data_IF_522094590164
#
_entry.id   IF_522094590164
#
_cell.length_a   1.000
_cell.length_b   1.000
_cell.length_c   1.000
_cell.angle_alpha   90.00
_cell.angle_beta   90.00
_cell.angle_gamma   90.00
#
_symmetry.space_group_name_H-M   'P 1'
#
loop_
_entity.id
_entity.type
_entity.pdbx_description
1 polymer ?
#
# COMPACT_ATOMS: atom_id res chain seq x y z
N UNK A 1 -17.04 -1.56 -23.50
CA UNK A 1 -15.73 -1.20 -23.03
C UNK A 1 -14.52 -0.35 -23.49
N UNK A 2 -14.18 -0.39 -24.53
CA UNK A 2 -13.18 0.06 -25.32
C UNK A 2 -13.29 1.93 -25.65
N UNK A 3 -15.13 2.17 -25.94
CA UNK A 3 -15.57 3.26 -25.90
C UNK A 3 -15.48 4.00 -24.68
N UNK A 4 -15.60 3.64 -23.76
CA UNK A 4 -16.22 3.98 -22.13
C UNK A 4 -14.71 4.62 -21.61
N UNK A 5 -13.83 3.21 -21.71
CA UNK A 5 -12.35 4.14 -22.11
C UNK A 5 -11.61 5.10 -22.84
N UNK A 6 -12.10 4.90 -24.33
CA UNK A 6 -11.39 6.25 -24.57
C UNK A 6 -12.46 7.81 -24.33
N UNK A 7 -13.19 7.73 -23.72
CA UNK A 7 -14.60 9.23 -23.32
C UNK A 7 -13.80 9.03 -21.77
N UNK A 8 -13.46 8.11 -20.88
CA UNK A 8 -12.70 8.39 -19.52
C UNK A 8 -11.24 8.86 -20.15
N UNK A 9 -10.18 8.80 -21.21
CA UNK A 9 -8.85 8.96 -21.04
C UNK A 9 -8.11 7.90 -20.73
N UNK A 10 -8.46 7.02 -20.62
CA UNK A 10 -7.66 5.71 -20.01
C UNK A 10 -7.15 4.77 -20.71
N UNK A 11 -5.96 4.82 -21.27
CA UNK A 11 -5.52 3.85 -22.09
C UNK A 11 -5.24 2.67 -21.73
N UNK A 12 -5.67 1.71 -22.07
CA UNK A 12 -6.30 -0.10 -21.83
C UNK A 12 -4.43 -0.53 -22.05
N UNK A 13 -3.83 -1.34 -21.51
CA UNK A 13 -2.64 -2.07 -21.61
C UNK A 13 -3.39 -3.71 -20.96
N UNK A 14 -3.23 -4.25 -22.36
CA UNK A 14 -3.22 -5.76 -22.39
C UNK A 14 -2.45 -6.45 -22.24
N UNK A 15 -2.51 -8.00 -21.08
CA UNK A 15 -1.45 -8.20 -20.70
C UNK A 15 -0.83 -9.50 -21.52
N UNK A 16 0.12 -10.23 -22.64
CA UNK A 16 -0.03 -11.45 -23.60
C UNK A 16 -1.37 -12.39 -22.96
N UNK A 17 -1.90 -13.23 -23.20
CA UNK A 17 -2.87 -14.51 -23.06
C UNK A 17 -1.69 -15.38 -22.17
N UNK A 18 -1.91 -15.99 -21.39
CA UNK A 18 -0.94 -17.11 -20.69
C UNK A 18 0.05 -16.54 -19.89
N UNK A 19 0.49 -15.19 -20.11
CA UNK A 19 1.63 -14.35 -19.08
C UNK A 19 1.17 -14.01 -18.22
N UNK A 20 0.93 -15.17 -17.03
CA UNK A 20 1.15 -13.96 -15.54
C UNK A 20 2.02 -13.04 -14.99
N UNK A 21 3.21 -13.19 -15.58
CA UNK A 21 4.32 -12.48 -15.37
C UNK A 21 3.80 -10.67 -14.77
N UNK A 22 3.35 -10.00 -16.33
CA UNK A 22 3.03 -8.71 -16.26
C UNK A 22 2.32 -8.84 -14.98
N UNK A 23 1.06 -9.45 -14.31
CA UNK A 23 0.17 -8.77 -13.75
C UNK A 23 0.50 -9.36 -12.14
N UNK A 24 1.82 -9.97 -12.04
CA UNK A 24 2.11 -10.48 -11.01
C UNK A 24 1.92 -9.81 -9.63
N UNK A 25 2.17 -8.37 -9.33
CA UNK A 25 1.93 -7.51 -8.43
C UNK A 25 0.59 -7.78 -7.92
N UNK A 26 -0.81 -7.55 -9.25
CA UNK A 26 -2.01 -7.83 -8.23
C UNK A 26 -2.30 -8.75 -8.46
N UNK A 27 -2.19 -9.76 -8.54
CA UNK A 27 -2.07 -11.22 -8.31
C UNK A 27 -1.98 -11.80 -6.49
N UNK A 28 -0.19 -10.62 -6.35
CA UNK A 28 0.41 -10.93 -4.99
C UNK A 28 -0.37 -10.18 -3.97
N UNK A 29 -1.21 -8.82 -4.23
CA UNK A 29 -2.20 -8.54 -3.80
C UNK A 29 -3.61 -8.90 -3.43
N UNK A 30 -4.06 -9.82 -4.64
CA UNK A 30 -5.54 -11.01 -4.52
C UNK A 30 -4.86 -11.94 -3.30
N UNK A 31 -3.69 -12.47 -3.20
CA UNK A 31 -3.24 -13.82 -2.30
C UNK A 31 -3.02 -13.10 -1.07
N UNK A 32 -2.82 -11.90 -0.75
CA UNK A 32 -2.60 -11.55 0.33
C UNK A 32 -4.08 -11.13 1.37
N UNK A 33 -4.74 -10.62 0.11
CA UNK A 33 -6.17 -10.24 0.62
C UNK A 33 -6.98 -11.39 0.97
N UNK A 34 -6.71 -12.68 0.42
CA UNK A 34 -7.25 -13.74 0.37
C UNK A 34 -7.00 -14.09 2.49
N UNK A 35 -5.27 -14.34 2.30
CA UNK A 35 -4.55 -14.79 3.49
C UNK A 35 -5.47 -13.85 4.82
N UNK A 36 -5.43 -12.63 4.46
CA UNK A 36 -6.07 -11.72 5.50
C UNK A 36 -7.49 -12.05 5.67
N UNK A 37 -8.65 -12.36 4.88
CA UNK A 37 -10.07 -12.62 5.14
C UNK A 37 -10.08 -14.05 5.94
N UNK A 38 -9.12 -14.88 5.14
CA UNK A 38 -9.41 -15.92 5.75
C UNK A 38 -8.98 -16.44 7.34
N UNK A 39 -8.11 -14.75 7.67
CA UNK A 39 -8.22 -14.84 9.32
C UNK A 39 -9.24 -14.34 10.13
N UNK A 40 -9.70 -13.45 9.42
CA UNK A 40 -10.70 -12.61 10.23
C UNK A 40 -12.44 -13.24 9.57
N UNK A 41 -12.48 -14.43 9.39
CA UNK A 41 -14.26 -15.00 8.95
C UNK A 41 -13.45 -16.75 9.15
N UNK A 42 -14.66 -17.33 9.79
CA UNK A 42 -14.68 -18.87 10.18
C UNK A 42 -15.41 -19.58 9.29
N UNK A 43 -16.30 -18.77 8.75
CA UNK A 43 -17.25 -19.23 7.96
C UNK A 43 -17.14 -18.29 6.15
N UNK A 44 -17.55 -18.53 5.46
CA UNK A 44 -17.74 -18.21 4.16
C UNK A 44 -18.87 -16.91 3.57
N UNK A 45 -19.26 -16.66 5.26
CA UNK A 45 -20.67 -15.59 5.55
C UNK A 45 -20.47 -14.27 5.61
N UNK A 46 -20.44 -12.88 4.72
CA UNK A 46 -20.01 -11.61 5.46
C UNK A 46 -18.18 -11.38 5.16
N UNK A 47 -17.58 -12.18 4.21
CA UNK A 47 -16.81 -11.66 3.95
C UNK A 47 -16.12 -10.46 3.03
N UNK A 48 -17.41 -10.10 2.23
CA UNK A 48 -17.76 -8.72 1.84
C UNK A 48 -17.82 -6.93 2.49
N UNK A 49 -18.32 -7.73 4.01
CA UNK A 49 -18.01 -6.57 4.81
C UNK A 49 -17.18 -6.55 5.93
N UNK A 50 -16.23 -7.80 5.46
CA UNK A 50 -14.94 -6.84 6.00
C UNK A 50 -13.89 -6.96 5.23
N UNK A 51 -14.05 -6.36 3.61
CA UNK A 51 -13.44 -6.27 2.81
C UNK A 51 -12.38 -4.26 3.29
N UNK A 52 -13.67 -3.66 3.75
CA UNK A 52 -13.12 -2.05 4.20
C UNK A 52 -12.34 -2.24 4.83
N UNK A 53 -12.00 -3.27 6.30
CA UNK A 53 -11.22 -3.11 7.75
C UNK A 53 -9.94 -3.72 6.94
N UNK A 54 -10.21 -5.32 6.44
CA UNK A 54 -9.15 -5.55 5.54
C UNK A 54 -7.88 -4.73 4.83
N UNK A 55 -8.73 -3.97 3.87
CA UNK A 55 -8.14 -3.33 2.67
C UNK A 55 -7.45 -2.16 3.99
N UNK A 56 -8.31 -1.36 5.20
CA UNK A 56 -7.62 -0.34 5.99
C UNK A 56 -6.27 -0.88 6.53
N UNK A 57 -6.09 -2.32 7.21
CA UNK A 57 -5.25 -2.77 7.69
C UNK A 57 -4.00 -2.76 6.99
N UNK A 58 -4.47 -3.04 5.49
CA UNK A 58 -3.37 -3.60 4.52
C UNK A 58 -2.52 -1.83 4.16
N UNK A 59 -3.39 -1.27 3.78
CA UNK A 59 -2.74 0.15 3.77
C UNK A 59 -2.50 0.68 4.53
N UNK A 60 -2.41 1.02 6.26
CA UNK A 60 -1.85 0.85 7.27
C UNK A 60 -0.37 0.23 7.26
N UNK A 61 -0.61 -1.02 7.23
CA UNK A 61 1.18 -1.79 6.98
C UNK A 61 1.92 -1.54 6.56
N UNK A 62 3.16 -1.37 6.81
CA UNK A 62 4.30 -0.63 5.93
C UNK A 62 4.68 -2.15 5.21
N UNK A 63 4.73 -2.06 4.07
CA UNK A 63 5.36 -2.91 3.08
C UNK A 63 7.04 -3.23 2.90
N UNK A 64 7.68 -4.87 3.05
CA UNK A 64 8.51 -5.13 3.31
C UNK A 64 9.62 -4.69 2.48
N UNK A 65 9.46 -3.96 1.06
CA UNK A 65 10.32 -3.82 -0.28
C UNK A 65 10.26 -2.38 -0.01
N UNK A 66 9.56 -1.20 0.99
CA UNK A 66 9.25 -0.07 0.39
C UNK A 66 9.32 0.43 1.81
N UNK A 67 9.49 -0.42 2.46
CA UNK A 67 9.01 0.13 3.84
C UNK A 67 8.38 1.12 4.31
N UNK A 68 7.61 1.33 3.97
CA UNK A 68 6.76 2.14 3.46
C UNK A 68 4.81 1.74 3.25
N UNK A 69 4.16 2.61 4.32
CA UNK A 69 2.48 1.88 3.86
C UNK A 69 2.22 2.59 2.41
N UNK A 70 1.38 1.88 2.18
CA UNK A 70 0.81 1.92 0.97
C UNK A 70 -0.17 3.45 1.13
N UNK A 71 -0.86 4.08 2.39
CA UNK A 71 -1.42 5.05 2.60
C UNK A 71 -0.31 5.84 2.82
N UNK A 72 0.53 6.18 3.32
CA UNK A 72 2.10 7.19 3.54
C UNK A 72 2.24 7.04 1.93
N UNK A 73 2.26 6.48 0.92
CA UNK A 73 3.34 7.12 -0.11
C UNK A 73 2.14 7.43 -0.77
N UNK A 74 1.24 7.53 -0.99
CA UNK A 74 -0.01 8.06 -1.67
C UNK A 74 -0.63 9.59 -1.26
N UNK A 75 -0.93 9.48 0.41
CA UNK A 75 -1.10 10.35 1.16
C UNK A 75 -0.34 11.35 1.96
N UNK A 76 0.97 11.05 2.05
CA UNK A 76 2.69 11.91 3.15
C UNK A 76 2.22 12.12 4.16
N UNK A 77 1.26 10.98 4.36
CA UNK A 77 1.10 10.97 6.10
C UNK A 77 0.48 9.80 6.48
N UNK A 78 0.88 9.19 7.68
CA UNK A 78 0.53 8.34 8.49
C UNK A 78 -1.71 8.19 8.65
N UNK A 79 -1.97 7.06 8.51
CA UNK A 79 -3.19 7.32 8.11
C UNK A 79 -4.03 7.17 9.59
N UNK A 80 -5.03 7.91 10.55
CA UNK A 80 -5.66 7.71 11.87
C UNK A 80 -6.02 6.56 11.94
N UNK A 81 -5.47 5.15 12.23
CA UNK A 81 -6.23 4.32 12.73
C UNK A 81 -6.96 3.44 14.34
N UNK A 82 -6.91 2.59 14.19
CA UNK A 82 -7.87 2.29 15.86
C UNK A 82 -6.88 2.12 16.62
N UNK A 83 -4.94 2.30 16.54
CA UNK A 83 -4.41 2.09 17.39
C UNK A 83 -3.95 3.59 17.66
N UNK A 84 -3.90 4.42 16.76
CA UNK A 84 -3.89 5.66 17.40
C UNK A 84 -5.11 6.28 18.06
N UNK A 85 -6.50 5.85 17.45
CA UNK A 85 -7.39 6.30 18.65
C UNK A 85 -7.62 5.16 19.86
N UNK A 86 -7.10 4.17 20.65
CA UNK A 86 -7.02 3.71 21.28
C UNK A 86 -5.98 4.29 22.16
N UNK A 87 -4.85 4.38 21.80
CA UNK A 87 -3.65 5.16 22.32
C UNK A 87 -3.50 6.67 22.60
N UNK A 88 -4.65 7.39 22.36
CA UNK A 88 -5.25 8.35 22.80
C UNK A 88 -6.51 8.43 23.70
N UNK A 89 -6.87 7.57 23.94
CA UNK A 89 -8.05 6.77 24.77
C UNK A 89 -7.34 6.52 26.15
N UNK A 90 -5.77 5.78 26.27
CA UNK A 90 -5.26 5.19 27.11
C UNK A 90 -4.46 6.69 27.52
N UNK A 91 -3.98 7.31 26.93
CA UNK A 91 -3.22 8.95 27.11
C UNK A 91 -3.63 9.38 27.80
N UNK A 92 -4.81 9.62 27.79
CA UNK A 92 -5.79 10.75 28.31
C UNK A 92 -5.39 12.03 27.48
N UNK A 93 -4.86 11.98 26.61
CA UNK A 93 -4.43 13.21 25.42
C UNK A 93 -5.27 13.64 24.60
N UNK A 94 -6.10 14.38 24.22
CA UNK A 94 -7.40 14.43 23.54
C UNK A 94 -5.91 14.65 21.85
N UNK A 95 -5.32 14.47 21.65
CA UNK A 95 -4.57 14.65 20.48
C UNK A 95 -5.39 15.11 18.92
N UNK A 96 -6.75 15.38 19.55
CA UNK A 96 -8.22 15.40 18.24
C UNK A 96 -7.44 16.71 17.76
N UNK A 97 -7.15 17.02 16.87
CA UNK A 97 -6.77 17.83 15.66
C UNK A 97 -5.02 18.54 15.97
N UNK A 98 -4.56 18.79 14.97
CA UNK A 98 -3.44 19.81 15.26
C UNK A 98 -4.11 21.56 15.18
N UNK A 99 -4.71 21.72 16.00
CA UNK A 99 -5.61 23.00 16.44
C UNK A 99 -5.05 24.59 15.74
N UNK A 100 -3.81 24.44 15.70
CA UNK A 100 -2.70 25.21 15.20
C UNK A 100 -2.06 25.26 14.21
N UNK A 101 -2.24 24.33 12.91
CA UNK A 101 -1.28 24.99 12.08
C UNK A 101 -1.70 25.71 11.08
N UNK A 102 -1.46 26.40 10.57
CA UNK A 102 -1.19 27.47 9.53
C UNK A 102 -1.73 26.76 7.64
N UNK A 103 -2.56 26.76 7.27
CA UNK A 103 -3.26 25.69 5.82
C UNK A 103 -1.60 25.67 4.91
N UNK A 104 -0.82 26.91 5.41
CA UNK A 104 -0.03 27.03 4.40
C UNK A 104 1.08 25.95 4.94
N UNK A 105 1.53 25.87 6.17
CA UNK A 105 1.93 25.07 6.58
C UNK A 105 2.40 23.77 6.68
N UNK A 106 0.53 23.04 6.76
CA UNK A 106 0.54 22.05 6.37
C UNK A 106 0.69 21.64 4.90
N UNK A 107 0.38 22.16 3.87
CA UNK A 107 0.78 22.19 1.93
C UNK A 107 1.65 21.89 2.65
N UNK A 108 2.81 22.87 2.80
CA UNK A 108 4.48 22.85 2.66
C UNK A 108 4.79 21.34 3.05
N UNK A 109 4.82 21.58 4.59
CA UNK A 109 5.02 20.14 5.20
C UNK A 109 4.24 18.32 4.19
N UNK A 110 3.01 18.49 3.93
CA UNK A 110 3.04 17.68 2.99
C UNK A 110 3.63 17.57 1.73
N UNK A 111 3.54 18.25 1.22
CA UNK A 111 4.25 18.36 0.07
C UNK A 111 5.66 17.91 0.16
N UNK A 112 6.51 18.08 1.30
CA UNK A 112 8.08 17.66 1.67
C UNK A 112 7.74 16.24 2.04
N UNK A 113 6.87 15.54 2.94
CA UNK A 113 6.79 14.64 3.08
C UNK A 113 6.27 13.75 2.21
N UNK A 114 5.46 14.00 1.51
CA UNK A 114 5.23 13.40 -0.07
C UNK A 114 6.46 13.21 -0.98
N UNK A 115 7.29 14.09 -1.20
CA UNK A 115 8.89 13.83 -1.82
C UNK A 115 9.59 13.08 -1.38
N UNK A 116 9.77 13.47 0.40
CA UNK A 116 10.75 12.44 1.27
C UNK A 116 10.10 11.07 0.81
N UNK A 117 9.11 10.63 1.18
CA UNK A 117 8.34 9.30 1.31
C UNK A 117 8.78 8.65 0.32
N UNK A 118 8.70 9.23 -1.08
CA UNK A 118 8.61 8.53 -2.63
C UNK A 118 10.14 8.66 -3.04
N UNK A 119 11.09 9.50 -2.56
CA UNK A 119 12.56 9.09 -2.25
C UNK A 119 12.81 7.97 -1.81
N UNK A 120 12.98 8.10 -0.80
CA UNK A 120 13.36 6.87 0.54
C UNK A 120 12.86 5.46 -0.43
N UNK A 121 11.00 5.39 -0.42
CA UNK A 121 10.58 4.23 -1.16
C UNK A 121 10.79 4.09 -2.47
N UNK A 122 11.51 4.54 -3.05
CA UNK A 122 12.36 4.25 -4.32
C UNK A 122 13.63 3.75 -4.04
N UNK A 123 14.61 4.23 -3.02
CA UNK A 123 15.60 3.91 -2.59
C UNK A 123 15.71 2.49 -2.32
N UNK A 124 14.80 2.43 -1.04
CA UNK A 124 14.38 0.65 -0.59
C UNK A 124 14.23 -0.05 -1.84
N UNK A 125 13.27 0.41 -2.52
CA UNK A 125 12.90 -0.80 -3.34
C UNK A 125 13.67 -1.05 -4.48
N UNK A 126 14.58 -0.26 -4.93
CA UNK A 126 15.74 -0.89 -5.79
C UNK A 126 17.03 -1.07 -5.12
N UNK A 127 17.36 -1.07 -3.89
CA UNK A 127 18.21 -1.72 -2.77
C UNK A 127 17.61 -3.46 -2.96
N UNK A 128 16.10 -3.44 -2.95
CA UNK A 128 15.61 -5.01 -2.91
C UNK A 128 15.95 -5.41 -3.97
N UNK A 129 15.42 -4.58 -4.85
CA UNK A 129 15.64 -5.56 -6.23
C UNK A 129 17.16 -6.06 -6.65
N UNK A 130 17.79 -5.51 -6.39
CA UNK A 130 19.14 -5.35 -6.63
C UNK A 130 19.54 -6.89 -5.40
N UNK A 131 19.07 -7.03 -4.61
CA UNK A 131 19.16 -8.07 -4.03
C UNK A 131 18.69 -8.98 -4.19
N UNK A 132 17.52 -9.05 -4.86
CA UNK A 132 16.96 -10.15 -5.70
C UNK A 132 17.45 -10.38 -7.33
N UNK A 133 17.95 -9.50 -7.59
CA UNK A 133 19.26 -9.71 -8.84
C UNK A 133 20.40 -10.57 -8.88
N UNK A 134 21.14 -10.08 -7.45
CA UNK A 134 22.25 -10.72 -7.11
C UNK A 134 22.10 -12.15 -6.15
N UNK A 135 20.99 -12.29 -5.91
CA UNK A 135 20.77 -13.74 -5.59
C UNK A 135 20.31 -15.00 -6.72
N UNK A 136 19.23 -13.95 -8.06
CA UNK A 136 19.29 -15.29 -8.81
C UNK A 136 20.73 -15.17 -9.73
N UNK A 137 21.44 -14.28 -9.59
CA UNK A 137 22.98 -14.40 -10.34
C UNK A 137 23.74 -15.62 -9.43
N UNK A 138 23.49 -15.75 -8.76
CA UNK A 138 24.17 -16.77 -7.50
C UNK A 138 23.60 -18.48 -7.04
N UNK A 139 22.19 -18.68 -7.45
CA UNK A 139 21.99 -19.88 -7.71
C UNK A 139 22.58 -20.44 -9.26
N UNK A 140 22.50 -21.56 -8.74
CA UNK A 140 22.94 -22.83 -10.09
C UNK A 140 22.34 -22.83 -11.15
N UNK A 141 22.45 -22.45 -12.10
CA UNK A 141 21.52 -22.30 -13.16
C UNK A 141 21.54 -23.75 -13.47
N UNK A 142 20.39 -24.19 -13.43
CA UNK A 142 19.55 -25.90 -13.64
C UNK A 142 20.55 -26.47 -15.26
N UNK A 143 21.11 -27.13 -15.49
CA UNK A 143 21.58 -27.50 -16.66
C UNK A 143 20.38 -28.31 -17.00
#
# INVERSE_FOLDING_TARGET
>A
MQEMMTLMGINMRLSTPYHPFSNGMVERLGGNLKRMLTKFTDSNENWDQLIPGVLFAYRETPHNTTCYSSFGLVFGRKPRGSSDILADAFSGQNNSIREHMFVTDYVNELGDNLKATQHLAHEYAQAKLAEYRDKKKKAPQCR
#
